data_IF_490573853120
#
_entry.id   IF_490573853120
#
_cell.length_a   1.000
_cell.length_b   1.000
_cell.length_c   1.000
_cell.angle_alpha   90.00
_cell.angle_beta   90.00
_cell.angle_gamma   90.00
#
_symmetry.space_group_name_H-M   'P 1'
#
loop_
_entity.id
_entity.type
_entity.pdbx_description
1 polymer ?
#
# COMPACT_ATOMS: atom_id res chain seq x y z
N UNK A 1 -6.55 -9.44 -30.62
CA UNK A 1 -6.06 -8.68 -29.25
C UNK A 1 -7.14 -9.31 -28.08
N UNK A 2 -5.92 -10.69 -27.36
CA UNK A 2 -6.71 -11.46 -26.19
C UNK A 2 -6.83 -10.26 -25.18
N UNK A 3 -7.84 -9.85 -24.89
CA UNK A 3 -8.11 -9.28 -23.63
C UNK A 3 -7.13 -9.72 -22.70
N UNK A 4 -6.02 -9.10 -21.98
CA UNK A 4 -5.07 -9.80 -21.16
C UNK A 4 -6.39 -10.28 -19.93
N UNK A 5 -5.28 -11.18 -18.98
CA UNK A 5 -5.90 -12.19 -17.75
C UNK A 5 -5.73 -11.30 -17.08
N UNK A 6 -5.05 -10.18 -16.91
CA UNK A 6 -4.88 -8.78 -15.55
C UNK A 6 -6.00 -8.25 -15.65
N UNK A 7 -6.37 -7.31 -17.32
CA UNK A 7 -7.59 -6.98 -17.21
C UNK A 7 -8.86 -7.27 -17.16
N UNK A 8 -9.39 -8.23 -16.62
CA UNK A 8 -9.97 -9.40 -16.72
C UNK A 8 -10.69 -10.01 -15.58
N UNK A 9 -9.45 -10.35 -14.74
CA UNK A 9 -9.49 -11.20 -13.91
C UNK A 9 -7.87 -10.94 -13.27
N UNK A 10 -8.11 -9.69 -12.05
CA UNK A 10 -6.96 -9.18 -11.78
C UNK A 10 -6.41 -10.36 -10.74
N UNK A 11 -7.43 -10.70 -9.58
CA UNK A 11 -7.17 -11.96 -8.79
C UNK A 11 -6.55 -13.19 -9.14
N UNK A 12 -7.48 -13.63 -10.47
CA UNK A 12 -6.70 -14.78 -11.02
C UNK A 12 -5.39 -14.52 -11.66
N UNK A 13 -4.96 -13.54 -12.46
CA UNK A 13 -3.71 -12.95 -12.81
C UNK A 13 -2.78 -13.22 -11.63
N UNK A 14 -2.88 -12.62 -10.62
CA UNK A 14 -2.07 -12.66 -9.45
C UNK A 14 -1.75 -13.97 -9.15
N UNK A 15 -3.02 -14.98 -8.65
CA UNK A 15 -2.71 -16.15 -8.43
C UNK A 15 -1.84 -16.95 -9.31
N UNK A 16 -2.21 -16.74 -10.76
CA UNK A 16 -1.28 -17.35 -11.57
C UNK A 16 0.08 -16.92 -12.04
N UNK A 17 0.55 -15.67 -11.25
CA UNK A 17 2.01 -14.95 -11.60
C UNK A 17 2.27 -15.65 -10.45
N UNK A 18 1.76 -15.47 -9.15
CA UNK A 18 2.71 -16.05 -7.99
C UNK A 18 2.72 -17.80 -7.97
N UNK A 19 2.19 -18.42 -8.66
CA UNK A 19 2.32 -20.03 -8.96
C UNK A 19 3.89 -19.95 -10.02
N UNK A 20 3.71 -19.06 -10.77
CA UNK A 20 4.95 -19.39 -11.80
C UNK A 20 6.60 -19.16 -11.41
N UNK A 21 6.30 -17.61 -10.40
CA UNK A 21 7.33 -17.35 -9.78
C UNK A 21 7.76 -18.74 -8.49
N UNK A 22 6.84 -18.78 -8.21
CA UNK A 22 7.20 -20.30 -6.87
C UNK A 22 8.13 -21.07 -7.63
N UNK A 23 7.73 -22.01 -9.16
CA UNK A 23 7.95 -22.93 -9.81
C UNK A 23 9.22 -22.29 -10.78
N UNK A 24 9.82 -21.39 -10.17
CA UNK A 24 10.85 -20.36 -11.20
C UNK A 24 10.27 -21.18 -12.88
N UNK A 25 9.43 -20.38 -13.19
CA UNK A 25 8.92 -20.37 -14.72
C UNK A 25 8.46 -18.90 -14.99
N UNK A 26 10.04 -18.75 -15.35
CA UNK A 26 10.08 -17.16 -15.97
C UNK A 26 9.90 -16.98 -17.11
N UNK A 27 9.82 -17.76 -18.13
CA UNK A 27 9.34 -17.97 -19.47
C UNK A 27 8.04 -17.75 -20.03
N UNK A 28 6.96 -17.97 -18.40
CA UNK A 28 5.65 -17.80 -19.25
C UNK A 28 5.05 -16.56 -18.18
N UNK A 29 6.00 -15.99 -17.56
CA UNK A 29 5.72 -14.43 -17.05
C UNK A 29 5.04 -13.30 -17.69
N UNK A 30 4.41 -13.07 -17.22
CA UNK A 30 3.52 -11.48 -17.58
C UNK A 30 4.44 -10.30 -17.13
N UNK A 31 5.88 -10.61 -17.57
CA UNK A 31 6.70 -9.31 -17.16
C UNK A 31 6.62 -8.16 -17.45
N UNK A 32 5.70 -7.70 -18.19
CA UNK A 32 5.12 -6.30 -18.80
C UNK A 32 4.37 -6.00 -17.55
N UNK A 33 3.20 -6.51 -17.47
CA UNK A 33 2.05 -6.21 -16.40
C UNK A 33 2.45 -6.13 -14.77
N UNK A 34 3.37 -7.62 -14.72
CA UNK A 34 4.60 -7.30 -13.18
C UNK A 34 5.37 -6.14 -12.92
N UNK A 35 5.90 -5.49 -14.09
CA UNK A 35 6.78 -4.74 -13.93
C UNK A 35 6.29 -3.26 -13.47
N UNK A 36 4.99 -3.09 -13.75
CA UNK A 36 3.95 -1.93 -14.37
C UNK A 36 3.37 -2.07 -12.35
N UNK A 37 2.78 -3.28 -12.20
CA UNK A 37 2.11 -3.47 -10.40
C UNK A 37 3.09 -3.11 -9.81
N UNK A 38 4.68 -3.73 -10.03
CA UNK A 38 5.96 -2.61 -8.56
C UNK A 38 6.25 -1.71 -8.95
N UNK A 39 6.18 -1.26 -10.62
CA UNK A 39 6.21 0.47 -10.43
C UNK A 39 4.85 1.19 -9.96
N UNK A 40 3.50 1.05 -9.98
CA UNK A 40 2.91 1.60 -9.11
C UNK A 40 2.27 1.45 -7.68
N UNK A 41 3.09 0.75 -7.31
CA UNK A 41 3.24 0.01 -5.47
C UNK A 41 3.59 1.59 -5.09
N UNK A 42 4.78 1.94 -5.33
CA UNK A 42 5.92 3.17 -5.18
C UNK A 42 5.16 4.27 -5.55
N UNK A 43 4.06 4.22 -6.38
CA UNK A 43 3.24 5.40 -6.78
C UNK A 43 2.08 5.66 -6.22
N UNK A 44 1.12 4.70 -5.39
CA UNK A 44 0.15 4.57 -4.97
C UNK A 44 0.54 5.00 -3.77
N UNK A 45 1.64 4.35 -2.62
CA UNK A 45 1.67 4.51 -1.67
C UNK A 45 2.29 6.18 -1.21
N UNK A 46 2.98 6.44 -2.10
CA UNK A 46 3.25 7.82 -2.12
C UNK A 46 2.05 8.84 -2.47
N UNK A 47 1.32 8.50 -3.24
CA UNK A 47 -0.04 9.19 -3.32
C UNK A 47 -1.19 9.24 -1.96
N UNK A 48 -1.06 8.09 -1.48
CA UNK A 48 -1.60 7.74 0.00
C UNK A 48 -1.37 8.76 0.72
N UNK A 49 0.28 8.82 1.08
CA UNK A 49 1.09 9.29 2.62
C UNK A 49 0.52 10.90 1.83
N UNK A 50 0.67 11.43 0.98
CA UNK A 50 0.19 12.79 0.45
C UNK A 50 -1.39 12.87 0.51
N UNK A 51 -2.34 12.10 0.56
CA UNK A 51 -3.51 12.25 0.83
C UNK A 51 -3.54 11.93 2.19
N UNK A 52 -2.96 11.54 3.24
CA UNK A 52 -2.99 11.30 4.83
C UNK A 52 -2.54 12.56 5.01
N UNK A 53 -1.47 13.41 4.74
CA UNK A 53 -1.03 14.64 5.72
C UNK A 53 -1.82 15.99 5.04
N UNK A 54 -2.69 15.63 3.45
CA UNK A 54 -3.51 16.83 3.47
C UNK A 54 -4.74 17.20 4.08
N UNK A 55 -5.39 15.65 4.68
CA UNK A 55 -6.65 15.46 5.39
C UNK A 55 -6.10 15.89 6.98
N UNK A 56 -5.01 15.56 7.32
CA UNK A 56 -4.32 15.61 8.71
C UNK A 56 -4.21 17.09 9.05
N UNK A 57 -4.01 17.95 7.72
CA UNK A 57 -3.40 19.44 7.63
C UNK A 57 -4.93 19.86 8.11
N UNK A 58 -6.01 19.58 7.09
CA UNK A 58 -7.13 19.82 7.05
C UNK A 58 -7.86 20.09 8.77
N UNK A 59 -7.84 18.45 9.31
CA UNK A 59 -8.54 18.42 10.14
C UNK A 59 -7.67 19.08 11.41
N UNK A 60 -6.46 19.67 11.64
CA UNK A 60 -5.89 20.73 12.45
C UNK A 60 -5.92 22.46 12.09
N UNK A 61 -6.67 22.38 10.71
CA UNK A 61 -7.17 23.94 10.54
C UNK A 61 -8.62 23.82 11.38
N UNK A 62 -9.23 22.68 11.05
CA UNK A 62 -10.88 22.93 11.58
C UNK A 62 -10.58 22.78 13.14
N UNK A 63 -9.60 22.23 14.18
CA UNK A 63 -9.44 22.30 15.47
C UNK A 63 -9.36 24.27 16.13
N UNK A 64 -8.35 24.68 14.98
CA UNK A 64 -8.02 25.45 15.44
C UNK A 64 -8.67 26.82 14.94
N UNK A 65 -9.59 27.00 13.96
CA UNK A 65 -10.49 28.18 13.11
C UNK A 65 -11.66 27.70 13.40
N UNK A 66 -11.53 26.60 13.30
CA UNK A 66 -13.54 26.19 13.10
C UNK A 66 -14.00 25.59 14.89
N UNK A 67 -14.36 27.43 15.70
CA UNK A 67 -14.75 27.03 16.84
C UNK A 67 -16.18 26.99 17.35
N UNK A 68 -16.91 27.54 16.17
CA UNK A 68 -18.58 26.97 16.04
C UNK A 68 -18.84 25.55 16.15
N UNK A 69 -18.38 24.48 15.84
CA UNK A 69 -18.57 23.20 15.70
C UNK A 69 -17.14 22.74 16.47
N UNK A 70 -16.59 23.11 16.67
CA UNK A 70 -15.60 22.40 18.14
C UNK A 70 -16.38 21.72 18.92
N UNK A 71 -16.82 22.02 19.67
CA UNK A 71 -17.96 21.16 20.72
C UNK A 71 -17.97 19.50 20.69
N UNK A 72 -19.03 19.88 19.57
CA UNK A 72 -19.77 18.55 18.67
C UNK A 72 -18.96 17.86 17.99
N UNK A 73 -17.76 18.58 17.47
CA UNK A 73 -17.09 17.60 16.08
C UNK A 73 -15.54 17.31 16.84
N UNK A 74 -15.26 17.91 18.05
CA UNK A 74 -13.64 17.74 18.69
C UNK A 74 -12.82 16.60 18.57
N UNK A 75 -13.84 15.58 19.55
CA UNK A 75 -13.46 14.53 19.45
C UNK A 75 -13.33 13.66 18.28
N UNK A 76 -14.18 13.48 17.36
CA UNK A 76 -13.91 12.94 15.96
C UNK A 76 -13.23 13.45 15.33
N UNK A 77 -12.73 14.70 15.41
CA UNK A 77 -11.30 15.14 14.39
C UNK A 77 -10.23 14.72 14.72
N UNK A 78 -10.32 14.89 16.39
CA UNK A 78 -8.92 14.49 17.29
C UNK A 78 -8.37 12.82 17.04
N UNK A 79 -9.55 11.81 16.87
CA UNK A 79 -9.61 10.34 16.32
C UNK A 79 -8.90 10.41 14.99
N UNK A 80 -9.55 11.34 13.96
CA UNK A 80 -9.19 11.53 12.54
C UNK A 80 -7.87 11.43 12.42
N UNK A 81 -7.54 12.84 13.20
CA UNK A 81 -6.09 13.08 13.52
C UNK A 81 -5.31 11.38 14.14
N UNK A 82 -5.62 11.38 15.29
CA UNK A 82 -4.59 9.66 15.40
C UNK A 82 -4.71 8.87 14.27
N UNK A 83 -5.69 8.83 13.68
CA UNK A 83 -5.84 7.74 12.68
C UNK A 83 -4.98 8.10 10.98
N UNK A 84 -4.68 9.26 10.83
CA UNK A 84 -3.65 9.67 9.63
C UNK A 84 -2.52 9.71 10.40
N UNK A 85 -1.70 10.22 11.23
CA UNK A 85 -0.74 10.07 11.85
C UNK A 85 -0.33 8.58 11.85
N UNK A 86 -1.30 7.69 12.64
CA UNK A 86 -0.95 5.89 12.20
C UNK A 86 -0.26 5.31 10.67
N UNK A 87 -1.47 5.96 9.95
CA UNK A 87 -1.43 5.91 8.06
C UNK A 87 0.16 6.22 7.75
N UNK A 88 0.18 7.47 8.19
CA UNK A 88 1.42 8.21 7.96
C UNK A 88 2.61 7.52 8.60
N UNK A 89 2.47 6.65 9.36
CA UNK A 89 3.84 5.93 10.28
C UNK A 89 4.11 4.49 9.33
N UNK A 90 2.72 3.87 9.06
CA UNK A 90 2.91 2.60 8.55
C UNK A 90 3.03 2.75 7.03
N UNK A 91 2.87 3.30 6.56
CA UNK A 91 3.57 3.80 4.77
C UNK A 91 4.70 4.55 4.68
N UNK A 92 5.03 5.30 5.72
CA UNK A 92 6.63 5.31 5.42
C UNK A 92 7.42 4.15 5.86
N UNK A 93 6.72 3.55 6.81
CA UNK A 93 7.98 2.45 7.16
C UNK A 93 8.20 1.72 5.74
N UNK A 94 7.45 1.37 5.07
CA UNK A 94 7.21 0.56 3.83
C UNK A 94 7.77 1.39 2.57
N UNK A 95 7.83 2.70 2.87
CA UNK A 95 9.11 3.54 1.68
C UNK A 95 10.08 3.22 2.19
N UNK A 96 10.70 3.54 3.82
CA UNK A 96 11.58 3.32 4.16
C UNK A 96 12.46 2.61 4.61
N UNK A 97 11.80 1.06 4.58
CA UNK A 97 12.76 -0.57 4.72
C UNK A 97 13.90 -0.75 3.74
N UNK A 98 14.90 -0.40 4.05
CA UNK A 98 15.56 -0.67 2.68
C UNK A 98 15.76 -2.15 2.42
N UNK A 99 15.16 -2.52 2.29
CA UNK A 99 14.79 -4.06 1.09
C UNK A 99 15.91 -5.24 2.50
N UNK A 100 15.01 -5.34 3.54
CA UNK A 100 15.81 -6.42 4.62
C UNK A 100 14.56 -7.37 4.05
N UNK A 101 14.98 -8.33 2.94
CA UNK A 101 14.56 -9.33 3.06
C UNK A 101 14.71 -10.33 4.33
N UNK A 102 13.71 -10.14 5.53
CA UNK A 102 13.49 -11.58 6.26
C UNK A 102 14.30 -12.61 4.80
N UNK A 103 14.86 -13.12 6.11
CA UNK A 103 15.28 -14.80 5.38
C UNK A 103 14.60 -15.57 5.28
N UNK A 104 13.91 -15.92 4.16
CA UNK A 104 13.21 -17.17 3.27
C UNK A 104 13.77 -18.14 4.47
N UNK A 105 12.64 -18.44 5.07
CA UNK A 105 12.63 -19.83 5.83
C UNK A 105 13.08 -20.91 5.41
N UNK A 106 14.15 -21.08 5.38
CA UNK A 106 13.91 -22.10 4.32
C UNK A 106 13.81 -23.28 5.36
N UNK A 107 13.13 -24.14 4.33
CA UNK A 107 12.30 -25.21 4.75
C UNK A 107 13.81 -26.46 5.01
N UNK A 108 14.41 -26.36 6.07
CA UNK A 108 14.86 -27.91 6.79
C UNK A 108 14.63 -28.47 7.54
N UNK A 109 13.72 -29.61 6.63
CA UNK A 109 13.64 -30.89 6.87
C UNK A 109 14.65 -31.52 6.32
N UNK A 110 15.56 -32.90 6.90
CA UNK A 110 16.85 -33.32 6.99
C UNK A 110 17.87 -32.64 7.58
N UNK A 111 18.01 -33.15 8.92
CA UNK A 111 18.51 -34.25 9.23
C UNK A 111 17.76 -34.61 10.98
#
# INVERSE_FOLDING_TARGET
MEKNLYEKDYYLWLEKTINLLENNQFSDLDLENLIEEISSIGKSEKRSLESYLTRLLEHLLKLVYWQSELEYNQRGWKNEIRNFRRAISSHAKLITCPIELKPLRGNDRHV
#
